data_IF_334162500222
#
_entry.id   IF_334162500222
#
_cell.length_a   1.000
_cell.length_b   1.000
_cell.length_c   1.000
_cell.angle_alpha   90.00
_cell.angle_beta   90.00
_cell.angle_gamma   90.00
#
_symmetry.space_group_name_H-M   'P 1'
#
loop_
_entity.id
_entity.type
_entity.pdbx_description
1 polymer ?
#
# COMPACT_ATOMS: atom_id res chain seq x y z
N UNK A 1 6.81 -0.52 -4.75
CA UNK A 1 6.43 0.55 -5.96
C UNK A 1 6.78 2.27 -5.48
N UNK A 2 7.26 3.19 -6.27
CA UNK A 2 7.34 4.54 -6.28
C UNK A 2 6.98 5.05 -7.13
N UNK A 3 5.54 5.76 -6.82
CA UNK A 3 5.15 7.01 -7.53
C UNK A 3 5.26 8.20 -7.42
N UNK A 4 5.41 9.25 -8.17
CA UNK A 4 6.24 10.40 -8.31
C UNK A 4 4.58 10.81 -9.07
N UNK A 5 4.32 11.96 -8.09
CA UNK A 5 3.07 13.04 -8.21
C UNK A 5 1.72 11.80 -8.34
N UNK A 6 1.72 11.62 -7.36
CA UNK A 6 0.75 10.47 -6.71
C UNK A 6 -1.12 11.35 -6.86
N UNK A 7 -1.91 10.76 -7.40
CA UNK A 7 -3.22 11.48 -6.68
C UNK A 7 -3.47 11.37 -5.73
N UNK A 8 -4.42 12.32 -4.77
CA UNK A 8 -4.50 12.49 -3.20
C UNK A 8 -5.29 10.97 -2.62
N UNK A 9 -6.18 10.49 -3.94
CA UNK A 9 -7.17 9.50 -3.59
C UNK A 9 -6.30 8.03 -3.32
N UNK A 10 -5.01 8.11 -3.68
CA UNK A 10 -4.12 6.55 -4.18
C UNK A 10 -4.10 6.16 -2.76
N UNK A 11 -3.40 7.29 -1.88
CA UNK A 11 -2.76 6.33 -0.36
C UNK A 11 -3.78 5.96 -0.26
N UNK A 12 -4.89 5.98 -0.16
CA UNK A 12 -6.41 5.85 0.37
C UNK A 12 -6.90 4.41 -0.25
N UNK A 13 -6.60 4.60 -1.55
CA UNK A 13 -7.02 3.22 -2.42
C UNK A 13 -6.20 1.87 -2.17
N UNK A 14 -4.84 2.54 -1.55
CA UNK A 14 -3.45 1.69 -1.37
C UNK A 14 -4.00 1.05 -0.09
N UNK A 15 -4.24 1.28 0.73
CA UNK A 15 -3.99 1.36 2.53
C UNK A 15 -5.45 0.43 2.43
N UNK A 16 -6.61 0.49 1.82
CA UNK A 16 -8.05 -0.48 1.06
C UNK A 16 -7.90 -2.09 0.71
N UNK A 17 -6.99 -1.50 -0.30
CA UNK A 17 -6.71 -2.71 -0.55
C UNK A 17 -5.23 -3.94 -0.46
N UNK A 18 -4.21 -3.39 0.17
CA UNK A 18 -3.48 -3.83 0.75
C UNK A 18 -3.18 -4.93 1.49
N UNK A 19 -3.98 -4.63 2.45
CA UNK A 19 -4.40 -5.93 3.64
C UNK A 19 -4.94 -6.87 2.80
N UNK A 20 -6.13 -7.05 1.72
CA UNK A 20 -6.78 -7.70 1.63
C UNK A 20 -5.79 -8.20 0.74
N UNK A 21 -5.22 -7.78 -0.06
CA UNK A 21 -4.38 -8.91 -0.76
C UNK A 21 -2.55 -9.29 -0.27
N UNK A 22 -2.61 -8.92 1.04
CA UNK A 22 -1.73 -9.37 1.79
C UNK A 22 -1.96 -10.79 2.72
N UNK A 23 -3.41 -11.10 2.80
CA UNK A 23 -4.04 -11.84 3.10
C UNK A 23 -4.42 -12.81 1.95
N UNK A 24 -4.66 -12.78 1.00
CA UNK A 24 -4.85 -13.35 0.05
C UNK A 24 -3.10 -14.37 -0.52
N UNK A 25 -2.80 -13.17 -0.64
CA UNK A 25 -1.08 -13.84 -1.44
C UNK A 25 -0.04 -14.33 -0.12
N UNK A 26 -0.46 -14.16 0.86
CA UNK A 26 0.33 -14.68 2.10
C UNK A 26 -0.44 -15.54 2.99
N UNK A 27 -0.84 -16.41 3.03
CA UNK A 27 -1.59 -17.13 3.97
C UNK A 27 -0.64 -17.74 5.21
N UNK A 28 0.38 -17.90 5.27
CA UNK A 28 1.46 -17.91 6.39
C UNK A 28 1.63 -17.18 7.22
N UNK A 29 1.39 -15.57 6.99
CA UNK A 29 0.97 -14.34 7.66
C UNK A 29 2.43 -13.99 7.99
N UNK A 30 3.71 -14.19 6.99
CA UNK A 30 4.77 -13.94 7.02
C UNK A 30 5.44 -12.46 5.77
N UNK A 31 4.54 -11.63 5.52
CA UNK A 31 4.10 -10.88 4.61
C UNK A 31 3.25 -9.78 5.15
N UNK A 32 3.89 -8.40 5.24
CA UNK A 32 3.71 -7.07 5.32
C UNK A 32 3.64 -6.35 4.29
N UNK A 33 2.18 -4.97 4.32
CA UNK A 33 2.63 -3.88 3.03
C UNK A 33 2.53 -2.56 3.99
N UNK A 34 3.07 -1.49 3.08
CA UNK A 34 3.13 -0.59 3.65
C UNK A 34 3.04 0.36 2.54
N UNK A 35 2.55 1.92 3.43
CA UNK A 35 2.12 3.14 2.09
C UNK A 35 2.94 4.16 2.71
N UNK A 36 3.79 4.78 2.47
CA UNK A 36 4.88 6.10 3.03
C UNK A 36 4.76 6.74 2.17
N UNK A 37 4.92 8.24 2.55
CA UNK A 37 5.66 9.28 1.72
C UNK A 37 6.63 9.54 1.84
N UNK A 38 7.52 9.24 1.04
CA UNK A 38 8.88 9.82 1.29
C UNK A 38 9.54 10.90 1.24
N UNK A 39 8.31 12.11 0.42
CA UNK A 39 8.77 13.56 0.71
C UNK A 39 7.68 13.88 0.92
N UNK A 40 7.31 14.80 1.72
CA UNK A 40 6.32 15.16 2.20
C UNK A 40 5.91 16.59 0.91
N UNK A 41 4.89 16.90 0.75
CA UNK A 41 3.80 18.17 0.11
C UNK A 41 5.13 19.14 0.04
#
# INVERSE_FOLDING_TARGET
MVVINPPWTLETQMKEILPYLTKTLVPEGTGSWTVEWITPE
#
